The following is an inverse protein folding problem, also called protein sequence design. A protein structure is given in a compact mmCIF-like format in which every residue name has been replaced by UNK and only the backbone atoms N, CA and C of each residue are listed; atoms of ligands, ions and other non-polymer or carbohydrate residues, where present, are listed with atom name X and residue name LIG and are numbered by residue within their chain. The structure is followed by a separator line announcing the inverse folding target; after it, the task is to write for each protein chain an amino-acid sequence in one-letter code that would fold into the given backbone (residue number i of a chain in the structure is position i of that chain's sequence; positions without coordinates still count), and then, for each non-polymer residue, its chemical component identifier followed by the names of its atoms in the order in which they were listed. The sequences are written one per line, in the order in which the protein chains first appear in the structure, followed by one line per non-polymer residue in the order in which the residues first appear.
data_IF_511303766298
#
_entry.id   IF_511303766298
#
_cell.length_a   1.000
_cell.length_b   1.000
_cell.length_c   1.000
_cell.angle_alpha   90.00
_cell.angle_beta   90.00
_cell.angle_gamma   90.00
#
_symmetry.space_group_name_H-M   'P 1'
#
loop_
_entity.id
_entity.type
_entity.pdbx_description
1 polymer ?
#
# COMPACT_ATOMS: atom_id res chain seq x y z
N UNK A 1 21.09 -25.08 34.54
CA UNK A 1 19.51 -24.61 33.64
C UNK A 1 20.22 -23.43 32.18
N UNK A 2 20.42 -22.47 33.64
CA UNK A 2 20.34 -20.85 33.18
C UNK A 2 21.49 -20.87 31.94
N UNK A 3 22.50 -21.73 32.22
CA UNK A 3 23.86 -21.55 31.48
C UNK A 3 23.64 -22.11 30.16
N UNK A 4 23.22 -23.54 30.02
CA UNK A 4 22.55 -23.48 28.52
C UNK A 4 21.89 -22.60 28.15
N UNK A 5 20.59 -22.06 28.26
CA UNK A 5 19.86 -21.55 27.93
C UNK A 5 20.40 -20.29 27.15
N UNK A 6 21.67 -19.71 28.00
CA UNK A 6 22.23 -18.47 27.41
C UNK A 6 23.47 -18.81 26.36
N UNK A 7 24.10 -20.19 25.95
CA UNK A 7 24.72 -20.45 25.01
C UNK A 7 23.74 -20.62 23.79
N UNK A 8 22.51 -21.49 23.86
CA UNK A 8 21.26 -21.21 23.03
C UNK A 8 21.12 -19.88 22.39
N UNK A 9 20.65 -18.50 23.09
CA UNK A 9 20.50 -17.40 22.48
C UNK A 9 21.95 -17.01 22.20
N UNK A 10 23.43 -16.76 22.79
CA UNK A 10 24.03 -16.52 21.79
C UNK A 10 24.36 -16.99 20.88
N UNK A 11 23.98 -18.51 19.93
CA UNK A 11 23.87 -19.04 19.06
C UNK A 11 23.27 -18.15 18.13
N UNK A 12 21.85 -18.06 18.54
CA UNK A 12 20.76 -17.60 18.37
C UNK A 12 20.88 -15.83 17.10
N UNK A 13 21.94 -15.00 18.60
CA UNK A 13 22.23 -14.14 18.00
C UNK A 13 23.18 -14.22 17.11
N UNK A 14 24.18 -15.50 17.09
CA UNK A 14 24.90 -15.14 16.32
C UNK A 14 24.92 -15.44 14.71
N UNK A 15 23.27 -16.40 14.68
CA UNK A 15 22.75 -16.49 13.77
C UNK A 15 22.22 -15.49 12.58
N UNK A 16 21.76 -14.22 13.42
CA UNK A 16 21.16 -12.98 13.22
C UNK A 16 22.12 -12.39 12.33
N UNK A 17 23.39 -12.09 13.00
CA UNK A 17 24.56 -11.25 12.55
C UNK A 17 24.68 -10.97 10.49
N UNK A 18 24.73 -12.72 10.14
CA UNK A 18 24.46 -12.54 8.78
C UNK A 18 23.55 -12.14 8.26
N UNK A 19 21.98 -12.19 8.75
CA UNK A 19 20.97 -11.72 8.29
C UNK A 19 21.06 -10.08 8.30
N UNK A 20 21.61 -9.54 8.94
CA UNK A 20 22.07 -8.02 9.34
C UNK A 20 22.46 -7.69 8.27
N UNK A 21 23.89 -8.04 8.19
CA UNK A 21 24.30 -8.04 6.75
C UNK A 21 24.09 -8.21 5.45
N UNK A 22 23.24 -9.29 5.12
CA UNK A 22 21.83 -9.30 4.27
C UNK A 22 21.47 -7.86 4.01
N UNK A 23 20.67 -8.01 5.22
CA UNK A 23 19.32 -6.73 5.06
C UNK A 23 20.20 -5.39 4.77
N UNK A 24 21.46 -4.97 4.88
CA UNK A 24 21.82 -3.94 4.86
C UNK A 24 22.56 -4.09 3.54
N UNK A 25 22.83 -5.09 2.73
CA UNK A 25 22.78 -5.01 0.94
C UNK A 25 22.01 -4.82 0.66
N UNK A 26 20.68 -5.54 0.99
CA UNK A 26 18.98 -5.57 0.27
C UNK A 26 18.72 -4.46 0.24
N UNK A 27 18.83 -3.90 1.47
CA UNK A 27 18.38 -2.32 1.18
C UNK A 27 19.09 -1.17 0.93
N UNK A 28 20.52 -1.50 0.48
CA UNK A 28 21.46 -0.19 0.03
C UNK A 28 21.53 0.57 0.83
N UNK A 29 21.55 0.21 2.01
CA UNK A 29 21.94 1.14 3.29
C UNK A 29 22.82 2.44 3.17
N UNK A 30 24.12 1.61 2.44
CA UNK A 30 25.15 2.85 2.34
C UNK A 30 25.25 3.51 1.18
N UNK A 31 24.37 3.59 0.12
CA UNK A 31 23.65 4.11 -1.06
C UNK A 31 22.25 4.87 -0.67
N UNK A 32 21.94 4.89 0.52
CA UNK A 32 20.72 5.25 1.30
C UNK A 32 21.80 6.43 1.59
N UNK A 33 22.74 6.37 2.57
CA UNK A 33 23.32 7.21 3.46
C UNK A 33 24.15 8.68 2.31
N UNK A 34 24.67 8.03 1.56
CA UNK A 34 25.20 8.70 0.49
C UNK A 34 24.10 9.99 -0.42
N UNK A 35 22.56 9.43 -0.37
CA UNK A 35 22.36 10.48 -1.21
C UNK A 35 21.44 10.67 -0.07
N UNK A 36 21.81 10.48 1.58
CA UNK A 36 20.81 11.72 2.41
C UNK A 36 21.96 12.42 2.29
N UNK A 37 22.92 12.65 2.42
CA UNK A 37 24.27 13.39 2.92
C UNK A 37 24.55 14.06 1.72
N UNK A 38 24.13 13.61 0.51
CA UNK A 38 24.02 14.80 -0.88
C UNK A 38 22.96 15.73 -0.89
N UNK A 39 21.98 15.34 -0.11
CA UNK A 39 20.25 15.94 -0.08
C UNK A 39 20.38 16.55 0.86
N UNK A 40 21.18 16.56 2.10
CA UNK A 40 21.24 16.99 3.31
C UNK A 40 22.15 18.59 2.66
N UNK A 41 22.87 18.60 2.08
CA UNK A 41 23.98 19.31 1.34
C UNK A 41 23.57 19.94 0.85
N UNK A 42 22.19 19.60 -0.44
CA UNK A 42 21.55 20.61 -1.80
C UNK A 42 20.47 21.35 -0.68
N UNK A 43 20.16 20.89 0.53
CA UNK A 43 19.12 21.33 1.24
C UNK A 43 19.72 23.02 2.05
N UNK A 44 21.16 22.61 2.46
CA UNK A 44 21.40 24.11 2.77
C UNK A 44 22.22 24.77 2.21
N UNK A 45 22.49 24.26 0.63
CA UNK A 45 22.55 25.71 -0.66
C UNK A 45 21.83 27.08 -0.62
N UNK A 46 22.24 27.67 -0.95
CA UNK A 46 21.59 29.43 -0.76
C UNK A 46 20.65 29.55 -2.15
N UNK A 47 19.10 29.81 -2.04
CA UNK A 47 18.30 29.49 -2.87
C UNK A 47 17.59 28.82 -3.07
N UNK A 48 17.64 27.14 -2.19
CA UNK A 48 17.00 25.66 -2.53
C UNK A 48 15.74 26.33 -2.00
N UNK A 49 15.29 27.04 -1.27
CA UNK A 49 13.79 27.44 -0.67
C UNK A 49 13.11 28.37 -1.71
N UNK A 50 13.25 28.48 -2.85
CA UNK A 50 12.98 29.72 -3.60
C UNK A 50 12.16 28.55 -4.54
N UNK A 51 12.15 27.68 -4.75
CA UNK A 51 11.43 26.60 -5.01
C UNK A 51 10.75 25.62 -4.10
N UNK A 52 9.08 25.97 -4.08
CA UNK A 52 8.30 25.14 -3.20
C UNK A 52 8.06 23.44 -3.47
N UNK A 53 8.18 23.32 -4.70
CA UNK A 53 7.73 22.49 -5.29
C UNK A 53 8.67 21.44 -5.13
N UNK A 54 10.10 22.01 -5.33
CA UNK A 54 11.18 21.15 -5.30
C UNK A 54 11.72 20.69 -3.93
N UNK A 55 11.22 21.60 -3.00
CA UNK A 55 12.21 21.78 -1.74
C UNK A 55 11.33 20.98 -1.08
N UNK A 56 10.09 20.56 -1.54
CA UNK A 56 9.28 19.72 -0.91
C UNK A 56 9.32 18.54 -0.76
N UNK A 57 9.59 17.93 -2.26
CA UNK A 57 10.25 16.53 -3.05
C UNK A 57 11.30 16.23 -2.39
N UNK A 58 12.41 17.29 -2.07
CA UNK A 58 13.75 16.87 -1.91
C UNK A 58 13.86 16.42 -0.16
N UNK A 59 12.90 17.20 0.63
CA UNK A 59 12.56 16.79 2.11
C UNK A 59 11.73 15.97 2.03
N UNK A 60 10.95 15.65 1.42
CA UNK A 60 10.50 14.14 1.62
C UNK A 60 11.15 13.00 1.33
N UNK A 61 12.01 12.86 0.42
CA UNK A 61 12.80 12.10 -0.34
C UNK A 61 13.78 11.67 1.31
N UNK A 62 14.73 13.01 1.73
CA UNK A 62 15.62 12.80 2.46
C UNK A 62 14.88 12.17 3.80
N UNK A 63 13.91 12.72 4.06
CA UNK A 63 12.97 11.87 5.44
C UNK A 63 12.88 10.44 5.11
N UNK A 64 12.47 9.96 4.33
CA UNK A 64 12.41 8.40 3.84
C UNK A 64 13.86 8.04 4.24
N UNK A 65 14.82 8.59 3.78
CA UNK A 65 16.06 7.95 3.70
C UNK A 65 16.91 8.09 5.10
N UNK A 66 16.22 8.95 5.60
CA UNK A 66 16.33 8.92 6.99
C UNK A 66 15.94 8.49 8.23
N UNK A 67 14.58 7.65 7.89
CA UNK A 67 13.93 6.74 8.22
C UNK A 67 14.51 5.53 8.23
N UNK A 68 14.77 5.49 6.74
CA UNK A 68 15.00 4.05 6.32
C UNK A 68 16.35 3.46 7.07
N UNK A 69 17.68 4.93 6.82
CA UNK A 69 18.47 4.10 7.59
C UNK A 69 18.36 3.92 9.07
N UNK A 70 17.59 5.11 9.87
CA UNK A 70 17.93 5.24 12.17
C UNK A 70 16.86 3.55 11.89
N UNK A 71 15.65 3.31 11.27
CA UNK A 71 15.69 1.72 11.60
C UNK A 71 16.28 0.77 11.54
N UNK A 72 17.06 0.88 10.56
CA UNK A 72 18.17 -0.52 10.64
C UNK A 72 19.49 0.18 11.42
N UNK A 73 19.54 0.98 11.62
CA UNK A 73 20.87 1.51 12.97
C UNK A 73 19.88 0.86 14.20
N UNK A 74 18.46 1.25 14.01
CA UNK A 74 18.08 0.58 15.72
C UNK A 74 17.84 -0.93 15.79
N UNK A 75 17.96 -1.52 14.48
CA UNK A 75 18.33 -3.13 14.71
C UNK A 75 19.21 -3.81 15.02
N UNK A 76 20.25 -2.92 14.56
CA UNK A 76 21.54 -3.42 14.47
C UNK A 76 22.15 -2.98 16.19
N UNK A 77 21.58 -1.74 16.65
CA UNK A 77 21.77 -1.45 17.97
C UNK A 77 21.26 -2.40 18.80
N UNK A 78 19.81 -3.00 18.68
CA UNK A 78 19.04 -3.72 19.79
C UNK A 78 19.52 -5.15 19.86
N UNK A 79 20.07 -5.95 18.16
CA UNK A 79 21.65 -6.39 18.19
C UNK A 79 22.35 -6.76 18.99
N UNK A 80 23.30 -5.34 18.96
CA UNK A 80 24.29 -5.55 19.79
C UNK A 80 24.15 -4.83 21.55
N UNK A 81 22.96 -4.65 22.13
CA UNK A 81 22.25 -4.32 22.94
C UNK A 81 22.39 -5.85 23.68
N UNK A 82 21.79 -6.63 23.08
CA UNK A 82 21.33 -8.15 23.33
C UNK A 82 22.15 -9.14 23.32
N UNK A 83 23.49 -8.66 22.42
CA UNK A 83 24.30 -9.29 22.92
C UNK A 83 25.75 -9.53 24.14
N UNK A 84 25.28 -7.89 24.22
CA UNK A 84 26.28 -7.66 25.74
C UNK A 84 25.19 -7.78 27.17
N UNK A 85 24.09 -7.98 26.83
CA UNK A 85 23.19 -8.63 27.70
C UNK A 85 23.48 -10.14 27.85
N UNK A 86 23.50 -11.07 27.22
CA UNK A 86 23.66 -12.33 26.91
C UNK A 86 25.01 -12.57 27.66
N UNK A 87 26.16 -11.95 27.64
CA UNK A 87 27.11 -11.91 27.99
C UNK A 87 27.12 -11.69 29.63
N UNK A 88 26.54 -10.19 29.69
CA UNK A 88 26.81 -10.09 31.62
C UNK A 88 25.76 -10.97 32.21
N UNK A 89 24.29 -11.29 31.67
CA UNK A 89 23.77 -12.31 32.03
C UNK A 89 24.62 -13.94 32.14
N UNK A 90 25.11 -14.54 31.59
CA UNK A 90 26.15 -15.20 31.23
C UNK A 90 26.86 -15.81 32.06
N UNK A 91 27.45 -14.19 32.79
CA UNK A 91 28.66 -14.07 33.71
C UNK A 91 28.39 -14.24 35.14
N UNK A 92 27.09 -13.55 35.40
CA UNK A 92 26.24 -13.39 36.74
C UNK A 92 25.31 -14.94 36.94
N UNK A 93 25.38 -15.68 35.99
CA UNK A 93 24.24 -16.63 35.63
C UNK A 93 23.04 -16.04 36.35
N UNK A 94 22.52 -15.18 35.82
CA UNK A 94 21.02 -14.55 37.04
C UNK A 94 19.94 -15.11 35.67
N UNK A 95 18.92 -15.15 36.11
CA UNK A 95 17.96 -15.99 35.75
C UNK A 95 16.65 -14.68 35.24
N UNK A 96 16.86 -13.68 36.36
CA UNK A 96 15.77 -12.10 35.52
C UNK A 96 16.47 -12.18 34.54
N UNK A 97 17.70 -11.75 34.23
CA UNK A 97 18.53 -11.08 33.02
C UNK A 97 17.66 -12.11 31.71
N UNK A 98 17.54 -13.18 31.89
CA UNK A 98 17.96 -14.11 30.85
C UNK A 98 16.32 -14.14 30.74
N UNK A 99 15.18 -14.02 31.53
CA UNK A 99 13.86 -13.77 30.92
C UNK A 99 13.61 -12.09 30.02
N UNK A 100 14.49 -11.11 30.64
CA UNK A 100 14.64 -10.40 30.00
C UNK A 100 15.28 -10.45 28.67
N UNK A 101 16.68 -10.74 28.60
CA UNK A 101 16.96 -11.37 27.50
C UNK A 101 16.29 -12.36 26.48
N UNK A 102 15.05 -13.41 26.39
CA UNK A 102 14.09 -13.64 26.37
C UNK A 102 12.89 -13.03 25.37
N UNK A 103 12.87 -12.04 26.49
CA UNK A 103 12.06 -11.47 26.06
C UNK A 103 12.19 -10.45 24.44
N UNK A 104 13.33 -9.78 24.93
CA UNK A 104 13.84 -8.57 24.26
C UNK A 104 14.56 -9.46 22.29
N UNK A 105 14.77 -10.80 22.70
CA UNK A 105 15.35 -11.64 21.68
C UNK A 105 13.91 -11.75 20.34
N UNK A 106 13.20 -12.17 21.38
CA UNK A 106 11.54 -12.56 20.61
C UNK A 106 11.26 -11.12 19.81
N UNK A 107 11.26 -9.99 20.56
CA UNK A 107 11.51 -8.26 19.44
C UNK A 107 12.20 -8.46 18.63
N UNK A 108 13.35 -8.82 18.85
CA UNK A 108 14.58 -8.31 17.52
C UNK A 108 14.18 -9.08 16.53
N UNK A 109 14.19 -10.80 16.91
CA UNK A 109 13.41 -11.39 15.62
C UNK A 109 12.29 -10.83 14.95
N UNK A 110 11.19 -10.51 15.82
CA UNK A 110 10.07 -10.09 14.63
C UNK A 110 10.55 -8.75 13.81
N UNK A 111 11.44 -7.63 14.65
CA UNK A 111 12.14 -6.82 13.45
C UNK A 111 12.92 -7.10 12.69
N UNK A 112 13.64 -7.97 12.77
CA UNK A 112 14.20 -8.31 11.71
C UNK A 112 13.74 -9.24 10.54
N UNK A 113 12.42 -10.21 10.92
CA UNK A 113 11.61 -10.53 9.85
C UNK A 113 10.58 -9.25 8.96
N UNK A 114 10.05 -8.22 9.53
CA UNK A 114 9.69 -7.18 9.20
C UNK A 114 10.53 -6.16 8.13
N UNK A 115 11.79 -6.32 8.82
CA UNK A 115 12.85 -5.27 7.76
C UNK A 115 12.91 -6.45 6.49
N UNK A 116 12.77 -7.86 7.18
CA UNK A 116 13.16 -8.58 5.32
C UNK A 116 11.75 -8.48 4.62
N UNK A 117 11.04 -8.30 5.22
CA UNK A 117 9.54 -8.36 4.20
C UNK A 117 9.41 -6.66 3.69
N UNK A 118 10.01 -6.36 4.39
CA UNK A 118 10.18 -4.42 3.31
C UNK A 118 11.12 -4.85 2.20
N UNK A 119 12.23 -5.73 2.44
CA UNK A 119 13.04 -5.29 1.33
C UNK A 119 12.18 -6.69 -0.21
N UNK A 120 11.45 -7.39 0.29
CA UNK A 120 10.80 -7.78 -0.79
C UNK A 120 9.97 -6.80 -2.09
N UNK A 121 9.70 -5.65 -1.25
CA UNK A 121 9.23 -4.93 -2.06
C UNK A 121 9.20 -4.05 -2.88
N UNK A 122 9.30 -4.83 -4.05
CA UNK A 122 10.27 -3.59 -5.07
C UNK A 122 9.18 -3.05 -6.25
N UNK A 123 7.78 -3.26 -6.25
CA UNK A 123 6.39 -2.28 -7.02
C UNK A 123 6.67 -0.97 -6.54
N UNK A 124 6.42 -0.15 -8.12
CA UNK A 124 5.94 1.23 -7.82
C UNK A 124 5.23 1.67 -6.82
N UNK A 125 3.95 0.80 -6.84
CA UNK A 125 2.92 1.46 -5.51
C UNK A 125 3.48 0.87 -3.95
N UNK A 126 4.51 -0.16 -4.06
CA UNK A 126 4.53 -1.14 -2.93
C UNK A 126 4.50 0.04 -1.60
N UNK A 127 5.16 1.08 -1.59
CA UNK A 127 5.26 2.05 -0.68
C UNK A 127 4.31 2.97 -0.47
N UNK A 128 3.08 2.54 -1.04
CA UNK A 128 1.23 3.15 -0.83
C UNK A 128 0.82 3.13 0.00
N UNK A 129 -0.04 3.89 0.43
CA UNK A 129 -1.26 3.38 1.62
C UNK A 129 -2.33 2.48 0.47
N UNK A 130 -3.27 1.85 1.40
CA UNK A 130 -4.03 0.81 0.67
C UNK A 130 -5.46 1.20 0.96
N UNK A 131 -6.13 0.55 -0.31
CA UNK A 131 -7.82 0.81 0.09
C UNK A 131 -8.19 -0.36 -0.40
N UNK A 132 -8.49 -1.09 1.12
CA UNK A 132 -8.93 -2.44 0.67
C UNK A 132 -10.62 -2.69 0.26
N UNK A 133 -11.07 -2.90 -0.65
CA UNK A 133 -13.02 -3.07 -0.76
C UNK A 133 -13.17 -4.53 -0.39
N UNK A 134 -14.12 -5.05 0.17
CA UNK A 134 -14.33 -6.41 0.63
C UNK A 134 -16.08 -6.50 0.47
N UNK A 135 -16.09 -7.26 -0.45
CA UNK A 135 -17.52 -8.13 -0.90
C UNK A 135 -18.42 -9.14 -0.28
N UNK A 136 -19.55 -9.15 -0.07
CA UNK A 136 -19.89 -10.92 0.03
C UNK A 136 -20.17 -11.36 -1.30
N UNK A 137 -19.86 -12.58 -1.26
CA UNK A 137 -19.92 -13.63 -2.51
C UNK A 137 -21.27 -14.06 -2.43
N UNK A 138 -20.80 -15.60 -2.81
CA UNK A 138 -22.04 -16.75 -3.13
C UNK A 138 -22.32 -17.07 -1.27
N UNK A 139 -23.48 -17.24 -0.94
CA UNK A 139 -23.65 -17.80 0.72
C UNK A 139 -24.39 -17.10 0.82
N UNK A 140 -25.23 -16.09 0.93
CA UNK A 140 -26.03 -15.34 1.08
C UNK A 140 -25.87 -14.20 2.87
N UNK A 141 -26.59 -14.17 3.69
CA UNK A 141 -26.67 -14.06 4.88
C UNK A 141 -25.18 -14.66 5.27
N UNK A 142 -24.80 -15.97 5.08
CA UNK A 142 -23.33 -16.24 6.12
C UNK A 142 -22.08 -16.02 5.01
N UNK A 143 -22.19 -15.24 3.58
CA UNK A 143 -21.03 -14.65 3.37
C UNK A 143 -21.24 -13.37 3.71
N UNK A 144 -22.36 -12.51 4.09
CA UNK A 144 -22.49 -11.01 4.64
C UNK A 144 -21.73 -11.30 6.03
N UNK A 145 -21.85 -12.03 6.78
CA UNK A 145 -21.33 -12.26 8.67
C UNK A 145 -20.11 -12.80 7.79
N UNK A 146 -19.11 -13.72 6.83
CA UNK A 146 -17.88 -13.75 6.78
C UNK A 146 -17.00 -12.46 6.21
N UNK A 147 -17.46 -12.10 5.25
CA UNK A 147 -17.14 -10.59 4.87
C UNK A 147 -17.32 -9.20 6.34
N UNK A 148 -18.27 -9.61 7.26
CA UNK A 148 -17.44 -9.03 8.88
C UNK A 148 -16.65 -9.07 9.48
N UNK A 149 -16.29 -10.88 9.12
CA UNK A 149 -15.12 -11.64 9.96
C UNK A 149 -13.98 -10.68 9.30
N UNK A 150 -13.63 -11.27 7.80
CA UNK A 150 -13.07 -10.05 7.43
C UNK A 150 -12.50 -9.29 7.77
N UNK A 151 -13.59 -8.18 7.62
CA UNK A 151 -13.51 -6.52 7.64
C UNK A 151 -12.78 -6.59 9.36
N UNK A 152 -13.37 -7.38 9.98
CA UNK A 152 -12.49 -7.15 11.57
C UNK A 152 -11.14 -7.74 11.58
N UNK A 153 -10.96 -8.62 11.20
CA UNK A 153 -9.79 -8.99 10.81
C UNK A 153 -8.38 -8.27 10.08
N UNK A 154 -8.74 -7.51 8.94
CA UNK A 154 -7.61 -6.55 8.62
C UNK A 154 -8.13 -5.70 9.63
N UNK A 155 -8.89 -4.56 9.56
CA UNK A 155 -8.81 -3.65 10.92
C UNK A 155 -7.87 -3.81 11.85
N UNK A 156 -7.76 -5.44 12.45
CA UNK A 156 -7.03 -6.02 13.29
C UNK A 156 -5.58 -5.98 13.09
N UNK A 157 -5.40 -6.08 11.95
CA UNK A 157 -3.62 -6.10 10.90
C UNK A 157 -3.88 -5.19 10.96
N UNK A 158 -4.41 -3.71 10.77
CA UNK A 158 -3.66 -2.66 10.84
C UNK A 158 -3.19 -2.12 12.28
N UNK A 159 -4.44 -2.38 13.11
CA UNK A 159 -3.90 -1.71 14.70
C UNK A 159 -2.82 -2.73 15.58
N UNK A 160 -2.43 -3.73 14.45
CA UNK A 160 -1.32 -4.23 14.83
C UNK A 160 0.39 -3.80 14.60
N UNK A 161 0.03 -3.16 13.16
CA UNK A 161 1.10 -2.78 12.72
C UNK A 161 1.59 -1.37 12.78
N UNK A 162 0.83 -0.66 14.07
CA UNK A 162 0.18 0.48 14.23
C UNK A 162 -0.40 1.86 12.97
N UNK A 163 -0.80 0.86 12.07
CA UNK A 163 -1.34 1.54 10.57
C UNK A 163 -2.96 2.89 11.22
N UNK A 164 -2.87 3.42 10.69
CA UNK A 164 -3.91 3.71 10.74
C UNK A 164 -4.92 3.61 9.86
N UNK A 165 -6.47 3.21 10.27
CA UNK A 165 -8.07 2.74 9.78
C UNK A 165 -9.03 3.60 9.39
N UNK A 166 -9.56 4.12 8.40
CA UNK A 166 -10.45 4.68 7.74
C UNK A 166 -11.19 4.09 7.47
N UNK A 167 -12.60 3.73 7.94
CA UNK A 167 -13.67 3.24 6.69
C UNK A 167 -14.23 4.09 5.92
N UNK A 168 -14.19 4.11 4.32
CA UNK A 168 -14.33 4.84 3.75
C UNK A 168 -16.09 4.27 3.21
N UNK A 169 -16.06 3.19 3.13
CA UNK A 169 -17.44 2.79 2.92
C UNK A 169 -17.85 1.38 3.42
N UNK A 170 -19.30 1.65 3.96
CA UNK A 170 -19.98 0.35 4.59
C UNK A 170 -21.49 0.17 4.29
N UNK A 171 -22.01 -1.03 3.69
CA UNK A 171 -23.03 -1.28 3.52
C UNK A 171 -23.36 -2.43 3.97
N UNK A 172 -24.51 -2.28 5.63
CA UNK A 172 -24.96 -3.66 6.03
C UNK A 172 -25.53 -4.45 5.00
N UNK A 173 -25.62 -5.61 5.73
CA UNK A 173 -26.06 -6.97 4.90
C UNK A 173 -28.16 -6.85 5.69
N UNK A 174 -28.69 -7.40 4.56
CA UNK A 174 -30.15 -7.22 5.31
C UNK A 174 -30.70 -7.92 6.05
N UNK A 175 -29.83 -8.94 6.82
CA UNK A 175 -30.32 -9.48 8.32
C UNK A 175 -29.10 -9.94 9.11
N UNK A 176 -27.79 -9.75 8.70
CA UNK A 176 -26.61 -9.79 9.50
C UNK A 176 -25.30 -9.32 8.72
N UNK A 177 -24.18 -9.24 9.20
CA UNK A 177 -23.11 -8.73 8.84
C UNK A 177 -23.30 -7.76 7.69
N UNK A 178 -22.01 -7.77 6.73
CA UNK A 178 -21.33 -6.66 5.76
C UNK A 178 -22.02 -7.16 4.22
N UNK A 179 -22.60 -6.38 3.30
CA UNK A 179 -22.65 -6.40 2.14
C UNK A 179 -21.74 -6.44 1.48
N UNK A 180 -20.74 -4.70 1.41
CA UNK A 180 -19.28 -4.59 0.94
C UNK A 180 -19.15 -3.21 2.34
N UNK A 181 -17.95 -3.24 1.85
CA UNK A 181 -17.61 -2.69 2.84
C UNK A 181 -15.57 -1.45 2.32
N UNK A 182 -15.69 -0.82 2.67
CA UNK A 182 -14.38 0.29 2.06
C UNK A 182 -13.57 0.13 2.90
N UNK A 183 -12.23 0.14 3.30
CA UNK A 183 -11.49 0.89 3.87
C UNK A 183 -9.90 1.11 3.61
N UNK A 184 -9.60 2.32 4.20
CA UNK A 184 -8.20 2.77 3.55
C UNK A 184 -7.34 2.48 4.81
N UNK A 185 -6.25 2.13 4.82
CA UNK A 185 -5.14 1.43 5.98
C UNK A 185 -3.50 2.40 5.43
N UNK A 186 -3.59 3.36 6.10
CA UNK A 186 -2.78 4.73 5.83
C UNK A 186 -1.20 4.18 7.05
N UNK A 187 -0.25 3.83 5.73
CA UNK A 187 0.86 3.12 6.77
C UNK A 187 1.72 2.94 5.30
N UNK A 188 3.43 2.93 6.17
CA UNK A 188 4.48 2.87 5.17
C UNK A 188 4.37 1.58 4.76
N UNK A 189 4.09 0.96 3.14
CA UNK A 189 4.46 -0.16 2.91
C UNK A 189 3.11 -0.83 3.05
N UNK A 190 2.35 -0.32 3.02
CA UNK A 190 0.62 -0.92 3.44
C UNK A 190 0.33 -1.76 2.33
N UNK A 191 0.15 -1.20 1.11
CA UNK A 191 -0.12 -1.85 -0.08
C UNK A 191 0.37 -2.76 -0.55
N UNK A 192 1.95 -2.48 -0.31
CA UNK A 192 2.99 -3.71 -0.52
C UNK A 192 2.67 -4.60 0.12
N UNK A 193 2.97 -4.63 1.61
CA UNK A 193 2.45 -5.93 2.50
C UNK A 193 0.88 -6.72 2.10
N UNK A 194 -0.36 -5.96 1.60
CA UNK A 194 -1.52 -6.46 1.73
C UNK A 194 -1.91 -6.77 0.39
N UNK A 195 -1.02 -6.46 -0.79
CA UNK A 195 -1.26 -6.66 -2.32
C UNK A 195 -1.53 -8.32 -2.58
N UNK A 196 -1.09 -8.95 -1.57
CA UNK A 196 -1.39 -10.86 -1.78
C UNK A 196 -2.47 -10.79 -1.40
N UNK A 197 -3.44 -10.17 -0.79
CA UNK A 197 -4.85 -10.52 -0.12
C UNK A 197 -5.71 -10.68 -1.35
N UNK A 198 -5.66 -9.84 -2.61
CA UNK A 198 -6.01 -9.37 -3.41
C UNK A 198 -7.11 -10.63 -3.97
N UNK A 199 -8.27 -11.26 -3.69
CA UNK A 199 -8.57 -12.36 -4.45
C UNK A 199 -10.13 -12.95 -3.41
N UNK A 200 -10.48 -13.98 -3.58
CA UNK A 200 -11.42 -14.49 -3.10
C UNK A 200 -11.43 -15.71 -1.80
N UNK A 201 -11.50 -15.00 -0.11
CA UNK A 201 -11.44 -15.75 0.35
C UNK A 201 -12.58 -16.81 0.76
N UNK A 202 -12.44 -17.94 1.36
CA UNK A 202 -13.74 -18.86 1.65
C UNK A 202 -13.56 -19.65 2.67
N UNK A 203 -14.91 -19.32 3.07
CA UNK A 203 -15.05 -20.01 4.62
C UNK A 203 -15.92 -21.62 4.94
N UNK A 204 -15.38 -21.97 5.48
CA UNK A 204 -16.14 -23.41 6.50
C UNK A 204 -16.05 -23.32 7.41
N UNK A 205 -17.52 -23.73 7.62
CA UNK A 205 -18.00 -23.12 8.92
C UNK A 205 -19.48 -24.40 9.29
N UNK A 206 -19.81 -24.49 10.54
CA UNK A 206 -21.17 -24.37 10.76
C UNK A 206 -21.98 -23.03 10.63
N UNK A 207 -22.81 -23.03 10.14
CA UNK A 207 -23.68 -21.34 9.75
C UNK A 207 -24.45 -21.68 11.05
N UNK A 208 -24.38 -20.39 12.13
CA UNK A 208 -25.13 -20.11 12.71
C UNK A 208 -26.18 -19.40 12.72
N UNK A 209 -26.80 -19.16 10.96
CA UNK A 209 -28.24 -19.18 10.57
C UNK A 209 -28.63 -20.14 10.33
N UNK A 210 -28.25 -21.10 10.16
CA UNK A 210 -28.93 -23.05 9.51
C UNK A 210 -29.08 -23.31 11.00
N UNK A 211 -30.60 -23.50 11.19
CA UNK A 211 -31.15 -24.01 11.75
C UNK A 211 -30.75 -25.87 12.29
N UNK A 212 -30.33 -26.53 11.20
CA UNK A 212 -30.08 -27.44 10.89
C UNK A 212 -28.80 -27.76 11.33
N UNK A 213 -27.80 -27.09 11.71
CA UNK A 213 -26.47 -26.83 12.01
C UNK A 213 -25.45 -27.18 11.30
N UNK A 214 -26.04 -27.28 9.63
CA UNK A 214 -25.39 -28.21 8.83
C UNK A 214 -24.08 -27.25 8.33
N UNK A 215 -22.98 -27.90 7.77
CA UNK A 215 -21.96 -27.26 7.71
C UNK A 215 -21.92 -26.37 5.99
N UNK A 216 -21.29 -25.17 6.20
CA UNK A 216 -21.32 -24.17 4.83
C UNK A 216 -20.61 -23.44 4.05
N UNK A 217 -20.69 -23.45 3.18
CA UNK A 217 -19.02 -22.57 2.45
C UNK A 217 -19.25 -21.40 1.93
N UNK A 218 -18.78 -20.38 2.28
CA UNK A 218 -18.90 -19.03 1.94
C UNK A 218 -18.14 -18.47 1.44
N UNK A 219 -18.39 -17.61 0.25
CA UNK A 219 -17.05 -17.01 -0.28
C UNK A 219 -17.48 -15.09 0.13
N UNK A 220 -16.22 -14.35 -0.11
CA UNK A 220 -16.39 -13.03 0.34
C UNK A 220 -14.71 -12.70 -1.25
N UNK A 221 -14.73 -11.13 -1.84
CA UNK A 221 -13.92 -10.91 -2.52
C UNK A 221 -13.15 -10.06 -2.13
N UNK A 222 -12.20 -9.79 -1.78
CA UNK A 222 -11.26 -8.57 -1.47
C UNK A 222 -10.64 -7.62 -2.40
N UNK A 223 -11.08 -6.63 -2.97
CA UNK A 223 -9.92 -5.95 -3.73
C UNK A 223 -8.86 -5.19 -2.88
N UNK A 224 -7.70 -5.02 -3.18
CA UNK A 224 -6.55 -4.62 -2.85
C UNK A 224 -6.19 -3.10 -4.48
N UNK A 225 -6.17 -2.46 -3.23
CA UNK A 225 -5.66 -0.84 -4.71
C UNK A 225 -4.47 0.27 -3.32
N UNK A 226 -3.58 0.56 -4.65
CA UNK A 226 -2.64 1.31 -4.28
C UNK A 226 -4.07 2.71 -4.25
N UNK A 227 -3.66 3.40 -2.69
CA UNK A 227 -3.91 4.56 -2.77
C UNK A 227 -3.05 5.81 -3.79
N UNK A 228 -3.66 6.32 -4.49
CA UNK A 228 -2.64 7.09 -5.74
C UNK A 228 -2.97 8.83 -5.42
N UNK A 229 -2.22 9.23 -4.95
CA UNK A 229 -2.64 10.69 -4.61
C UNK A 229 -3.04 11.27 -6.12
N UNK A 230 -3.60 12.14 -6.30
CA UNK A 230 -3.92 13.11 -6.87
C UNK A 230 -3.45 14.01 -6.80
N UNK A 231 -2.28 14.36 -8.36
CA UNK A 231 -1.63 15.56 -8.52
C UNK A 231 -2.69 16.38 -8.59
N UNK A 232 -3.59 16.74 -8.47
CA UNK A 232 -5.11 17.45 -8.84
C UNK A 232 -4.15 18.96 -9.76
N UNK A 233 -2.87 19.48 -9.43
CA UNK A 233 -2.26 21.27 -10.08
C UNK A 233 -1.98 20.65 -11.71
N UNK A 234 -3.37 21.06 -12.06
CA UNK A 234 -2.84 21.18 -13.55
C UNK A 234 -2.17 22.17 -13.56
N UNK A 235 -0.11 22.46 -13.82
CA UNK A 235 0.03 23.40 -14.26
C UNK A 235 0.46 23.48 -16.12
N UNK A 236 -0.43 24.78 -16.21
CA UNK A 236 -0.35 24.59 -17.97
C UNK A 236 0.87 25.59 -18.07
N UNK A 237 1.89 25.72 -18.78
CA UNK A 237 3.05 26.25 -18.84
C UNK A 237 2.61 27.24 -19.71
N UNK A 238 2.66 28.50 -19.94
CA UNK A 238 2.78 28.86 -21.31
C UNK A 238 3.81 29.03 -22.65
N UNK A 239 4.71 28.26 -22.17
CA UNK A 239 5.76 27.61 -23.40
C UNK A 239 5.11 26.36 -24.07
N UNK A 240 4.04 25.66 -22.94
CA UNK A 240 3.41 24.90 -24.14
C UNK A 240 2.17 24.91 -24.46
N UNK A 241 1.55 26.05 -24.65
CA UNK A 241 0.34 26.76 -25.46
C UNK A 241 0.84 27.47 -26.90
N UNK A 242 0.46 26.83 -27.74
CA UNK A 242 0.42 27.53 -28.98
C UNK A 242 -0.74 28.18 -29.05
N UNK A 243 -0.76 29.66 -29.08
CA UNK A 243 -2.26 30.28 -29.69
C UNK A 243 -2.34 31.30 -30.60
N UNK A 244 -3.26 30.44 -31.76
CA UNK A 244 -3.67 31.38 -32.81
C UNK A 244 -4.68 32.24 -32.67
N UNK A 245 -4.94 33.15 -33.17
CA UNK A 245 -6.11 33.90 -33.20
C UNK A 245 -6.96 34.24 -34.38
N UNK A 246 -7.62 34.35 -34.88
CA UNK A 246 -8.61 34.03 -35.50
C UNK A 246 -9.82 34.78 -35.89
N UNK A 247 -10.29 35.00 -37.80
CA UNK A 247 -11.79 35.80 -37.68
C UNK A 247 -13.03 34.52 -37.20
N UNK A 248 -13.98 35.12 -36.49
CA UNK A 248 -14.86 34.29 -35.76
C UNK A 248 -15.65 34.54 -37.41
N UNK A 249 -15.97 33.25 -37.43
CA UNK A 249 -16.91 32.71 -38.58
C UNK A 249 -18.68 32.83 -37.84
N UNK A 250 -19.27 33.57 -37.79
CA UNK A 250 -20.85 32.97 -37.54
C UNK A 250 -21.83 34.22 -38.05
N UNK A 251 -23.20 34.11 -38.26
CA UNK A 251 -24.33 35.06 -38.29
C UNK A 251 -24.25 36.06 -37.52
N UNK A 252 -23.12 37.34 -37.91
CA UNK A 252 -23.25 38.74 -36.82
C UNK A 252 -23.24 39.63 -37.73
N UNK A 253 -23.03 40.68 -37.65
CA UNK A 253 -23.22 42.19 -37.88
C UNK A 253 -21.22 42.48 -38.42
N UNK A 254 -21.60 43.64 -39.24
CA UNK A 254 -20.54 44.36 -39.65
C UNK A 254 -19.32 44.19 -38.36
N UNK A 255 -19.48 44.17 -37.49
CA UNK A 255 -18.47 44.29 -36.28
C UNK A 255 -17.91 42.74 -36.05
N UNK A 256 -18.12 41.80 -36.44
CA UNK A 256 -18.12 39.99 -36.22
C UNK A 256 -16.91 39.95 -37.41
N UNK A 257 -17.39 40.42 -38.93
CA UNK A 257 -16.23 40.30 -39.86
C UNK A 257 -14.81 40.83 -39.84
N UNK A 258 -14.92 42.28 -39.10
CA UNK A 258 -13.74 43.02 -39.11
C UNK A 258 -12.64 42.75 -38.21
N UNK A 259 -12.99 42.08 -36.68
CA UNK A 259 -12.34 41.88 -35.72
C UNK A 259 -11.71 40.59 -35.60
N UNK A 260 -10.35 40.16 -35.28
CA UNK A 260 -10.17 39.12 -35.30
C UNK A 260 -10.11 38.42 -33.68
N UNK A 261 -11.39 38.71 -33.42
CA UNK A 261 -11.38 37.68 -31.57
C UNK A 261 -11.53 36.10 -31.30
N UNK A 262 -11.74 35.60 -32.43
CA UNK A 262 -11.36 34.38 -32.16
C UNK A 262 -10.03 33.82 -31.75
N UNK A 263 -10.40 33.10 -30.66
CA UNK A 263 -8.80 32.51 -30.32
C UNK A 263 -8.75 30.97 -29.98
N UNK A 264 -8.24 30.00 -30.66
CA UNK A 264 -7.62 29.05 -30.17
C UNK A 264 -6.40 28.68 -29.35
N UNK A 265 -6.41 27.72 -28.47
CA UNK A 265 -5.13 27.26 -27.92
C UNK A 265 -4.88 25.51 -28.09
N UNK A 266 -3.87 25.66 -28.68
CA UNK A 266 -2.81 23.75 -28.99
C UNK A 266 -2.49 23.96 -27.63
N UNK A 267 -2.61 22.66 -26.84
CA UNK A 267 -1.39 22.17 -25.51
C UNK A 267 -0.52 21.47 -26.84
N UNK A 268 0.56 21.43 -26.60
CA UNK A 268 1.72 21.53 -27.76
C UNK A 268 2.03 19.75 -26.85
N UNK A 269 2.32 19.09 -25.62
CA UNK A 269 2.44 18.29 -25.23
C UNK A 269 1.29 16.98 -25.26
N UNK A 270 0.00 17.42 -25.28
CA UNK A 270 -1.15 16.45 -25.32
C UNK A 270 -1.69 16.55 -26.53
N UNK A 271 -1.57 17.42 -27.49
CA UNK A 271 -2.36 18.03 -29.38
C UNK A 271 -4.08 18.22 -28.50
N UNK A 272 -3.98 18.59 -27.58
CA UNK A 272 -5.67 19.12 -27.24
C UNK A 272 -5.90 20.35 -28.35
N UNK A 273 -6.85 20.69 -28.45
CA UNK A 273 -6.84 22.43 -29.39
C UNK A 273 -8.46 22.18 -28.62
N UNK A 274 -8.27 23.58 -28.19
CA UNK A 274 -9.34 24.47 -27.71
C UNK A 274 -10.06 25.79 -28.49
N UNK A 275 -11.21 26.13 -28.50
CA UNK A 275 -11.75 27.75 -29.98
C UNK A 275 -12.78 28.51 -28.55
N UNK A 276 -12.43 29.15 -28.80
CA UNK A 276 -13.62 30.04 -28.03
C UNK A 276 -13.78 31.62 -29.10
N UNK A 277 -14.84 31.99 -29.14
CA UNK A 277 -15.62 33.08 -30.42
C UNK A 277 -16.35 33.71 -29.58
N UNK A 278 -17.29 33.18 -28.44
CA UNK A 278 -18.24 33.89 -28.22
C UNK A 278 -18.04 35.06 -27.26
N UNK A 279 -17.35 35.54 -27.25
CA UNK A 279 -17.07 37.38 -26.73
C UNK A 279 -16.39 38.15 -27.90
N UNK A 280 -16.38 39.16 -27.35
CA UNK A 280 -15.98 40.43 -28.56
C UNK A 280 -14.48 40.93 -27.87
N UNK A 281 -13.98 40.41 -27.02
CA UNK A 281 -13.18 40.40 -26.46
C UNK A 281 -12.18 39.40 -26.84
N UNK A 282 -10.91 39.40 -27.61
CA UNK A 282 -9.61 38.77 -27.51
C UNK A 282 -9.63 37.73 -26.42
N UNK A 283 -9.22 38.99 -25.33
CA UNK A 283 -9.14 38.45 -23.90
C UNK A 283 -10.05 37.41 -22.99
N UNK A 284 -10.90 37.64 -23.46
CA UNK A 284 -11.82 37.37 -22.73
C UNK A 284 -12.23 35.66 -23.03
N UNK A 285 -12.14 35.78 -24.31
CA UNK A 285 -12.03 34.33 -25.28
C UNK A 285 -10.91 33.75 -25.20
N UNK A 286 -9.66 34.65 -25.11
CA UNK A 286 -8.27 33.45 -24.59
C UNK A 286 -8.73 32.54 -22.94
N UNK A 287 -8.96 33.24 -21.93
CA UNK A 287 -9.80 33.08 -20.79
C UNK A 287 -10.75 31.93 -20.96
N UNK A 288 -11.40 31.91 -21.78
CA UNK A 288 -12.89 30.72 -21.96
C UNK A 288 -11.66 29.70 -22.25
N UNK A 289 -10.78 29.75 -23.29
CA UNK A 289 -10.05 28.64 -23.82
C UNK A 289 -9.44 27.83 -22.44
N UNK A 290 -8.59 29.14 -22.07
CA UNK A 290 -7.64 28.23 -21.05
C UNK A 290 -8.51 27.69 -19.67
N UNK A 291 -9.77 28.05 -19.54
CA UNK A 291 -10.48 27.00 -18.54
C UNK A 291 -10.68 25.82 -19.49
N UNK A 292 -11.39 25.96 -20.63
CA UNK A 292 -11.69 24.90 -21.23
C UNK A 292 -11.23 23.81 -21.57
N UNK A 293 -9.85 24.47 -21.42
CA UNK A 293 -7.76 23.09 -21.64
C UNK A 293 -7.81 22.93 -20.43
N UNK A 294 -7.79 23.18 -18.90
CA UNK A 294 -7.95 22.66 -17.55
C UNK A 294 -8.81 21.61 -17.95
N UNK A 295 -10.15 22.02 -18.22
CA UNK A 295 -10.97 21.17 -18.11
C UNK A 295 -10.66 19.73 -18.89
N UNK A 296 -10.36 19.91 -19.89
CA UNK A 296 -10.01 18.53 -20.71
C UNK A 296 -8.88 18.19 -20.40
N UNK A 297 -7.96 18.44 -19.57
CA UNK A 297 -6.32 17.92 -19.05
C UNK A 297 -7.12 17.09 -18.10
N UNK A 298 -7.64 18.09 -17.47
CA UNK A 298 -8.32 17.39 -15.90
C UNK A 298 -9.31 15.74 -16.28
N UNK A 299 -10.01 15.79 -17.28
CA UNK A 299 -10.45 14.75 -17.71
C UNK A 299 -9.63 13.40 -18.41
N UNK A 300 -8.48 13.90 -19.33
CA UNK A 300 -7.41 12.93 -19.70
C UNK A 300 -6.68 12.44 -18.42
N UNK A 301 -6.15 13.23 -17.45
CA UNK A 301 -5.56 12.42 -16.24
C UNK A 301 -6.30 11.78 -15.85
N UNK A 302 -7.38 12.15 -15.33
CA UNK A 302 -8.89 11.04 -14.85
C UNK A 302 -8.73 9.81 -15.66
N UNK A 303 -8.95 9.47 -17.15
CA UNK A 303 -9.07 9.10 -17.65
C UNK A 303 -7.82 7.87 -17.40
N UNK A 304 -6.48 8.36 -17.85
CA UNK A 304 -4.89 7.79 -17.54
C UNK A 304 -5.07 7.16 -16.11
N UNK A 305 -5.58 7.84 -14.94
CA UNK A 305 -5.51 7.14 -13.90
C UNK A 305 -6.77 6.34 -13.33
N UNK A 306 -7.79 6.37 -13.88
CA UNK A 306 -8.67 5.34 -14.49
C UNK A 306 -7.82 3.91 -15.29
N UNK A 307 -7.53 4.12 -15.80
CA UNK A 307 -7.02 3.07 -16.85
C UNK A 307 -5.30 2.63 -16.09
N UNK A 308 -4.61 3.24 -15.44
CA UNK A 308 -3.54 2.82 -14.38
C UNK A 308 -4.49 2.08 -13.13
N UNK A 309 -5.69 2.48 -12.54
CA UNK A 309 -6.00 1.59 -11.65
C UNK A 309 -6.65 0.38 -12.10
N UNK A 310 -7.12 0.08 -13.56
CA UNK A 310 -7.82 -0.70 -14.43
C UNK A 310 -6.80 -1.77 -14.26
N UNK A 311 -5.15 -1.16 -14.82
CA UNK A 311 -4.37 -2.14 -14.93
C UNK A 311 -3.79 -2.84 -13.84
N UNK A 312 -3.29 -1.84 -12.64
CA UNK A 312 -3.54 -2.60 -11.21
C UNK A 312 -4.19 -3.43 -10.87
N UNK A 313 -5.32 -2.99 -10.89
CA UNK A 313 -6.63 -4.30 -10.25
C UNK A 313 -6.65 -5.68 -11.18
N UNK A 314 -5.84 -5.77 -12.75
CA UNK A 314 -5.86 -6.78 -13.11
C UNK A 314 -7.30 -7.46 -13.89
N UNK A 315 -7.78 -8.51 -14.26
CA UNK A 315 -8.89 -9.64 -14.86
C UNK A 315 -9.33 -9.48 -13.28
N UNK A 316 -10.67 -9.07 -12.84
CA UNK A 316 -11.70 -9.02 -11.85
C UNK A 316 -12.16 -10.37 -12.03
N UNK A 317 -11.35 -11.05 -10.62
CA UNK A 317 -11.58 -12.74 -10.97
C UNK A 317 -13.21 -12.53 -10.04
N UNK A 318 -13.99 -13.64 -11.26
CA UNK A 318 -15.19 -13.94 -10.99
C UNK A 318 -15.35 -15.13 -9.10
N UNK A 319 -16.37 -14.45 -8.41
CA UNK A 319 -16.29 -14.99 -6.94
C UNK A 319 -17.03 -16.50 -7.53
N UNK A 320 -16.36 -17.27 -7.82
CA UNK A 320 -16.24 -18.48 -7.97
C UNK A 320 -15.45 -19.55 -7.32
N UNK A 321 -15.36 -21.16 -7.32
CA UNK A 321 -14.71 -22.01 -6.84
C UNK A 321 -13.14 -21.70 -7.23
N UNK A 322 -12.90 -21.62 -8.20
CA UNK A 322 -11.87 -21.21 -9.12
C UNK A 322 -10.77 -20.27 -8.69
N UNK A 323 -11.34 -19.46 -8.25
CA UNK A 323 -10.37 -18.53 -7.72
C UNK A 323 -10.01 -18.04 -5.72
N UNK A 324 -9.81 -18.93 -5.51
CA UNK A 324 -10.25 -18.56 -4.26
C UNK A 324 -8.34 -18.77 -3.62
N UNK A 325 -8.32 -18.14 -2.71
CA UNK A 325 -6.57 -18.01 -2.75
C UNK A 325 -6.37 -18.34 -1.28
N UNK A 326 -7.41 -17.99 -0.20
CA UNK A 326 -7.34 -18.42 0.98
C UNK A 326 -8.62 -19.54 1.54
N UNK A 327 -8.44 -20.40 2.14
CA UNK A 327 -9.55 -21.10 2.07
C UNK A 327 -9.22 -21.28 4.63
N UNK A 328 -10.30 -21.09 4.89
CA UNK A 328 -10.46 -20.85 6.39
C UNK A 328 -11.67 -21.86 6.70
N UNK A 329 -10.89 -23.06 7.08
CA UNK A 329 -11.83 -23.93 7.86
C UNK A 329 -11.84 -24.20 9.32
N UNK A 330 -13.00 -24.17 9.42
CA UNK A 330 -13.71 -24.08 11.36
C UNK A 330 -13.72 -25.50 11.91
N UNK A 331 -14.39 -26.78 10.97
CA UNK A 331 -15.11 -27.83 11.03
C UNK A 331 -14.98 -28.42 10.01
N UNK A 332 -14.23 -29.87 10.13
CA UNK A 332 -14.10 -31.06 11.59
C UNK A 332 -12.65 -30.17 12.17
N UNK A 333 -12.00 -29.84 11.74
CA UNK A 333 -10.41 -29.34 11.93
C UNK A 333 -10.38 -27.51 11.73
N UNK A 334 -9.46 -26.92 12.26
CA UNK A 334 -9.38 -25.91 12.42
C UNK A 334 -8.52 -25.98 11.62
N UNK A 335 -8.06 -24.89 10.44
CA UNK A 335 -6.91 -24.67 9.29
C UNK A 335 -7.30 -23.78 8.72
N UNK A 336 -6.23 -22.70 8.33
CA UNK A 336 -6.45 -21.72 7.70
C UNK A 336 -5.09 -22.31 6.65
N UNK A 337 -5.49 -22.21 5.17
CA UNK A 337 -4.51 -22.31 4.22
C UNK A 337 -4.76 -21.86 2.80
N UNK A 338 -3.44 -20.72 2.45
CA UNK A 338 -3.13 -20.35 1.16
C UNK A 338 -2.89 -21.49 0.04
N UNK A 339 -3.56 -21.43 -0.83
CA UNK A 339 -3.46 -22.17 -1.75
C UNK A 339 -2.72 -21.97 -3.12
N UNK A 340 -2.08 -20.70 -3.00
CA UNK A 340 -0.71 -20.52 -3.75
C UNK A 340 0.53 -20.70 -3.39
N UNK A 341 0.79 -20.70 -2.12
CA UNK A 341 1.64 -20.28 -1.37
C UNK A 341 1.92 -21.83 -0.56
N UNK A 342 0.87 -22.45 -0.06
CA UNK A 342 0.87 -23.64 0.33
C UNK A 342 1.28 -23.47 2.12
N UNK A 343 1.43 -22.22 2.32
CA UNK A 343 1.69 -21.95 3.72
C UNK A 343 -0.02 -22.41 4.44
N UNK A 344 0.29 -22.93 5.69
CA UNK A 344 -0.85 -23.53 6.76
C UNK A 344 -0.94 -23.25 7.80
N UNK A 345 -1.88 -22.71 9.04
CA UNK A 345 -1.62 -22.69 10.08
C UNK A 345 -3.15 -23.64 11.04
N UNK A 346 -3.09 -23.83 12.21
CA UNK A 346 -4.44 -24.40 12.55
C UNK A 346 -4.42 -23.19 14.04
N UNK A 347 -3.95 -22.61 13.67
CA UNK A 347 -4.20 -20.97 14.77
C UNK A 347 -5.59 -20.53 14.11
N UNK A 348 -6.36 -20.92 14.15
CA UNK A 348 -7.12 -19.86 13.10
C UNK A 348 -7.77 -18.50 13.64
N UNK A 349 -7.67 -18.70 15.13
CA UNK A 349 -8.64 -17.24 16.22
C UNK A 349 -7.31 -16.47 16.39
N UNK A 350 -5.87 -16.72 16.03
CA UNK A 350 -5.17 -15.63 16.11
C UNK A 350 -5.27 -14.97 14.59
N UNK A 351 -5.23 -16.02 13.42
CA UNK A 351 -5.50 -15.00 11.81
C UNK A 351 -6.47 -14.16 12.29
N UNK A 352 -7.71 -14.37 12.72
CA UNK A 352 -8.69 -13.93 12.85
C UNK A 352 -8.79 -12.39 13.38
N UNK A 353 -7.91 -12.73 14.50
CA UNK A 353 -7.26 -11.69 15.13
C UNK A 353 -6.21 -10.29 14.89
N UNK A 354 -5.82 -10.95 13.28
CA UNK A 354 -5.54 -10.16 12.80
C UNK A 354 -3.31 -10.67 12.17
N UNK A 355 -3.52 -11.89 12.88
CA UNK A 355 -1.97 -12.32 12.71
C UNK A 355 -2.14 -13.41 11.33
N UNK A 356 -2.10 -12.48 10.52
CA UNK A 356 -1.55 -12.72 8.76
C UNK A 356 -0.21 -12.63 8.26
N UNK A 357 0.81 -12.35 8.97
CA UNK A 357 2.20 -12.41 8.85
C UNK A 357 2.87 -13.31 7.80
N UNK A 358 2.66 -14.19 8.51
CA UNK A 358 3.28 -15.67 7.92
C UNK A 358 2.53 -16.06 6.48
N UNK A 359 1.44 -15.95 6.47
CA UNK A 359 0.96 -16.08 4.83
C UNK A 359 1.32 -14.40 4.05
N UNK A 360 1.41 -13.56 4.52
CA UNK A 360 2.27 -12.39 3.76
C UNK A 360 3.47 -12.70 3.38
N UNK A 361 4.45 -13.10 4.50
CA UNK A 361 5.81 -13.48 4.39
C UNK A 361 6.34 -14.89 3.06
N UNK A 362 4.84 -15.39 3.24
CA UNK A 362 5.18 -16.84 2.00
C UNK A 362 5.09 -16.50 0.84
N UNK A 363 3.73 -15.32 0.57
CA UNK A 363 3.72 -14.87 -0.71
C UNK A 363 5.02 -13.94 -1.10
N UNK A 364 5.21 -12.93 -0.58
CA UNK A 364 6.14 -12.29 -0.91
C UNK A 364 7.67 -12.38 -1.64
N UNK A 365 7.94 -13.47 -0.31
CA UNK A 365 9.04 -14.64 -0.36
C UNK A 365 8.86 -15.70 -1.79
N UNK A 366 7.76 -16.15 -2.21
CA UNK A 366 8.10 -17.00 -3.75
C UNK A 366 7.97 -15.67 -4.56
N UNK A 367 6.77 -14.44 -4.52
CA UNK A 367 7.15 -13.94 -5.80
C UNK A 367 8.05 -13.30 -5.86
N UNK A 368 8.76 -12.78 -5.17
CA UNK A 368 10.60 -12.61 -4.90
C UNK A 368 11.74 -13.96 -5.95
N UNK A 369 11.32 -14.87 -5.08
CA UNK A 369 12.17 -16.23 -6.10
C UNK A 369 11.27 -16.81 -7.45
N UNK A 370 9.94 -16.34 -7.56
CA UNK A 370 9.10 -16.76 -8.96
C UNK A 370 8.52 -18.07 -8.80
N UNK A 371 8.48 -18.25 -7.64
CA UNK A 371 8.13 -19.60 -7.41
C UNK A 371 6.58 -19.95 -7.27
N UNK A 372 6.03 -18.55 -7.41
CA UNK A 372 4.38 -18.71 -7.12
C UNK A 372 3.67 -19.26 -8.26
N UNK A 373 3.21 -20.15 -7.90
CA UNK A 373 1.94 -21.10 -8.43
C UNK A 373 0.97 -20.43 -9.20
N UNK A 374 0.58 -20.33 -10.11
CA UNK A 374 -0.29 -19.68 -11.48
C UNK A 374 -1.64 -20.35 -10.84
#
# INVERSE_FOLDING_TARGET
MALIDYDVYKQKLRDIQPELTKLSAALDIEAARQEADRLEAETAMDGFWNDLARSQKVQMRLKQLQNKIARFEKLCSSWDDLVALCEMGQEEEDEEILEELKSEYAVLEKNVEDTRMTTLLSGEYDNNNVILQLHAGAGGTEAQDWTQMLFRMYTRWAERHGFACKTLDYEDGEEAGIKSAAISIVGENAYGLLKSENGVHRLVRVSPFDANARRQTSFAAIEVMPEIENDDTIEIREEDIEMQVYRASGAGGQHVNKTSSAVRLTHKPTGIVVASQQERSQFQNKDNCMKMLRAKLAELKAQQHAEKISDIKGVQMKIEWGSQIRSYVFMPYQMVKDTRTGYETSQIDNVMDGDLDGFLNAYLTQLATGELKK
#
